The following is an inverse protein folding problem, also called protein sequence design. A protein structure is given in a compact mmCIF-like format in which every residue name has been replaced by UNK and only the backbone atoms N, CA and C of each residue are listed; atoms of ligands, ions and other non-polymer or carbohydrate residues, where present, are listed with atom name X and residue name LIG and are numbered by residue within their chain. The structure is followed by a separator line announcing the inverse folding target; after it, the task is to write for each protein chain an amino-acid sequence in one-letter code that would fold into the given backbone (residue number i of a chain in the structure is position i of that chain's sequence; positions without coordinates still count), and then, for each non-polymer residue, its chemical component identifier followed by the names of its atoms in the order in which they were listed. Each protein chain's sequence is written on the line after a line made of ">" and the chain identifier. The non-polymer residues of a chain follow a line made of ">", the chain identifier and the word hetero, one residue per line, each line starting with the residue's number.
data_IF_172671669746
#
_entry.id   IF_172671669746
#
_cell.length_a   1.000
_cell.length_b   1.000
_cell.length_c   1.000
_cell.angle_alpha   90.00
_cell.angle_beta   90.00
_cell.angle_gamma   90.00
#
_symmetry.space_group_name_H-M   'P 1'
#
loop_
_entity.id
_entity.type
_entity.pdbx_description
1 polymer ?
#
# COMPACT_ATOMS: atom_id res chain seq x y z
N UNK A 1 -13.86 -33.02 32.13
CA UNK A 1 -13.80 -33.08 30.61
C UNK A 1 -14.12 -31.90 30.00
N UNK A 2 -14.97 -31.25 29.89
CA UNK A 2 -14.94 -30.31 29.28
C UNK A 2 -14.11 -29.09 29.54
N UNK A 3 -13.83 -28.88 30.93
CA UNK A 3 -12.79 -27.85 31.40
C UNK A 3 -11.52 -27.81 30.66
N UNK A 4 -10.71 -29.07 30.56
CA UNK A 4 -9.56 -29.06 29.90
C UNK A 4 -9.91 -28.52 28.15
N UNK A 5 -10.96 -28.65 27.67
CA UNK A 5 -11.56 -28.67 26.53
C UNK A 5 -11.51 -26.97 26.59
N UNK A 6 -11.89 -26.69 27.37
CA UNK A 6 -12.62 -24.98 27.28
C UNK A 6 -10.74 -24.32 27.27
N UNK A 7 -10.11 -24.30 28.31
CA UNK A 7 -8.53 -24.33 27.92
C UNK A 7 -7.92 -24.36 26.68
N UNK A 8 -8.17 -25.36 26.33
CA UNK A 8 -7.12 -26.06 25.21
C UNK A 8 -8.22 -25.01 23.58
N UNK A 9 -9.41 -24.45 23.82
CA UNK A 9 -9.42 -23.32 23.11
C UNK A 9 -9.28 -21.96 23.45
N UNK A 10 -9.38 -21.90 24.81
CA UNK A 10 -8.81 -20.08 25.14
C UNK A 10 -7.34 -20.09 24.68
N UNK A 11 -6.35 -21.76 23.90
CA UNK A 11 -4.81 -21.47 24.03
C UNK A 11 -4.82 -21.46 22.13
N UNK A 12 -6.32 -21.69 21.79
CA UNK A 12 -6.50 -21.24 20.46
C UNK A 12 -6.70 -20.01 19.89
N UNK A 13 -6.75 -18.69 20.31
CA UNK A 13 -6.56 -17.65 19.98
C UNK A 13 -5.16 -17.54 19.22
N UNK A 14 -5.37 -17.49 17.93
CA UNK A 14 -4.03 -16.56 17.44
C UNK A 14 -3.79 -15.49 17.28
N UNK A 15 -2.33 -15.41 17.91
CA UNK A 15 -1.68 -14.28 18.42
C UNK A 15 -2.18 -13.18 17.40
N UNK A 16 -2.19 -11.83 18.45
CA UNK A 16 -2.69 -10.82 17.24
C UNK A 16 -1.83 -10.59 16.74
N UNK A 17 -2.61 -10.76 15.20
CA UNK A 17 -1.80 -9.96 14.03
C UNK A 17 -1.54 -8.69 14.60
N UNK A 18 -0.09 -8.25 14.86
CA UNK A 18 0.59 -6.94 15.06
C UNK A 18 -0.04 -5.82 14.33
N UNK A 19 -1.01 -5.21 14.89
CA UNK A 19 -1.38 -4.00 14.58
C UNK A 19 -0.61 -3.19 14.25
N UNK A 20 0.17 -3.55 13.13
CA UNK A 20 1.62 -2.72 12.14
C UNK A 20 0.46 -1.20 12.43
N UNK A 21 0.84 0.05 13.25
CA UNK A 21 0.80 1.34 12.65
C UNK A 21 1.96 1.44 11.90
N UNK A 22 1.49 2.12 10.44
CA UNK A 22 2.48 1.98 9.68
C UNK A 22 3.21 3.41 9.87
N UNK A 23 3.82 2.86 11.01
CA UNK A 23 5.34 4.33 11.53
C UNK A 23 6.44 3.71 10.66
N UNK A 24 6.65 4.25 9.58
CA UNK A 24 7.72 4.27 8.79
C UNK A 24 9.06 4.21 9.88
N UNK A 25 10.04 3.47 9.69
CA UNK A 25 11.01 3.09 10.38
C UNK A 25 11.71 5.04 10.12
N UNK A 26 12.23 5.59 11.49
CA UNK A 26 12.98 7.15 11.22
C UNK A 26 14.14 7.07 10.46
N UNK A 27 15.15 5.74 10.97
CA UNK A 27 15.93 5.72 10.46
C UNK A 27 16.35 4.41 9.72
N UNK A 28 17.62 3.84 8.73
CA UNK A 28 17.96 3.24 8.25
C UNK A 28 18.04 1.59 9.44
N UNK A 29 18.83 2.22 10.50
CA UNK A 29 19.55 1.24 10.99
C UNK A 29 17.94 0.12 12.11
N UNK A 30 16.74 1.24 12.12
CA UNK A 30 15.52 1.06 12.51
C UNK A 30 14.99 0.08 11.38
N UNK A 31 14.76 0.10 10.12
CA UNK A 31 14.67 -0.41 9.02
C UNK A 31 15.25 -1.99 8.62
N UNK A 32 16.32 -1.61 8.74
CA UNK A 32 17.23 -2.92 8.56
C UNK A 32 16.94 -4.55 10.02
N UNK A 33 16.67 -3.48 11.02
CA UNK A 33 16.65 -4.36 12.14
C UNK A 33 14.63 -5.36 12.24
N UNK A 34 13.89 -4.40 11.63
CA UNK A 34 12.46 -5.25 10.99
C UNK A 34 12.63 -6.24 10.51
N UNK A 35 13.30 -5.47 8.99
CA UNK A 35 13.92 -6.55 8.07
C UNK A 35 14.66 -7.76 8.62
N UNK A 36 15.58 -7.82 9.31
CA UNK A 36 16.04 -8.63 9.68
C UNK A 36 15.18 -9.51 11.01
N UNK A 37 14.88 -9.03 11.76
CA UNK A 37 13.69 -9.90 12.86
C UNK A 37 12.80 -10.62 11.53
N UNK A 38 11.95 -10.20 10.86
CA UNK A 38 11.08 -10.57 10.06
C UNK A 38 11.89 -11.70 8.88
N UNK A 39 12.80 -11.86 8.81
CA UNK A 39 13.78 -12.57 7.79
C UNK A 39 14.19 -13.81 9.14
N UNK A 40 13.83 -13.75 10.34
CA UNK A 40 14.18 -14.37 10.93
C UNK A 40 12.86 -15.17 11.41
N UNK A 41 11.85 -14.61 11.07
CA UNK A 41 10.68 -15.54 11.48
C UNK A 41 10.00 -15.76 10.43
N UNK A 42 11.30 -15.92 9.36
CA UNK A 42 10.59 -16.41 7.92
C UNK A 42 9.11 -16.11 6.95
N UNK A 43 8.75 -14.62 7.74
CA UNK A 43 7.75 -13.90 6.87
C UNK A 43 8.60 -13.18 6.17
N UNK A 44 8.01 -13.10 4.75
CA UNK A 44 8.63 -12.10 3.68
C UNK A 44 8.40 -11.00 4.00
N UNK A 45 9.57 -9.99 4.28
CA UNK A 45 9.98 -8.69 4.67
C UNK A 45 9.55 -7.29 3.76
N UNK A 46 9.29 -7.74 2.80
CA UNK A 46 8.65 -7.05 1.95
C UNK A 46 7.39 -7.01 1.70
N UNK A 47 6.58 -6.24 1.66
CA UNK A 47 4.67 -6.16 1.87
C UNK A 47 4.75 -6.89 -0.07
N UNK A 48 3.72 -7.33 -0.09
CA UNK A 48 3.04 -8.08 -1.42
C UNK A 48 3.36 -6.54 -2.04
N UNK A 49 3.17 -6.97 -3.62
CA UNK A 49 3.51 -5.81 -4.67
C UNK A 49 1.48 -5.07 -4.72
N UNK A 50 1.73 -3.56 -4.08
CA UNK A 50 0.03 -3.41 -4.06
C UNK A 50 -0.29 -3.41 -5.72
N UNK A 51 -1.50 -3.90 -5.49
CA UNK A 51 -2.48 -3.61 -6.95
C UNK A 51 -2.27 -2.51 -7.55
N UNK A 52 -2.23 -2.64 -8.82
CA UNK A 52 -1.67 -1.06 -9.42
C UNK A 52 -3.83 -0.71 -9.81
N UNK A 53 -3.37 0.28 -8.96
CA UNK A 53 -5.04 1.26 -9.25
C UNK A 53 -5.30 1.79 -10.53
N UNK A 54 -6.71 1.12 -10.80
CA UNK A 54 -7.07 1.29 -11.96
C UNK A 54 -7.15 2.33 -12.31
N UNK A 55 -7.77 3.52 -11.15
CA UNK A 55 -7.54 4.80 -11.23
C UNK A 55 -6.60 5.66 -11.60
N UNK A 56 -5.23 5.30 -11.85
CA UNK A 56 -4.07 6.06 -12.00
C UNK A 56 -3.64 6.06 -13.46
N UNK A 57 -4.18 5.52 -14.24
CA UNK A 57 -4.76 5.14 -15.56
C UNK A 57 -5.62 6.14 -16.27
N UNK A 58 -6.42 6.22 -15.35
CA UNK A 58 -8.05 7.20 -15.93
C UNK A 58 -7.24 8.94 -15.45
N UNK A 59 -6.65 8.92 -14.27
CA UNK A 59 -6.04 10.27 -14.27
C UNK A 59 -5.58 10.77 -14.71
N UNK A 60 -4.19 9.75 -15.48
CA UNK A 60 -3.71 10.32 -16.41
C UNK A 60 -3.67 10.52 -17.82
N UNK A 61 -4.73 9.93 -18.20
CA UNK A 61 -5.35 10.17 -19.57
C UNK A 61 -6.70 11.51 -19.43
N UNK A 62 -7.27 11.09 -18.34
CA UNK A 62 -8.03 12.48 -18.08
C UNK A 62 -7.01 13.92 -18.46
N UNK A 63 -5.93 13.95 -17.76
CA UNK A 63 -5.15 15.00 -17.79
C UNK A 63 -4.54 15.36 -19.19
N UNK A 64 -3.70 14.44 -19.80
CA UNK A 64 -3.70 14.41 -21.27
C UNK A 64 -4.52 15.28 -21.92
N UNK A 65 -5.91 14.52 -22.14
CA UNK A 65 -6.79 14.75 -23.22
C UNK A 65 -7.32 16.85 -22.22
N UNK A 66 -6.99 16.92 -21.17
CA UNK A 66 -7.33 18.24 -20.79
C UNK A 66 -6.02 19.24 -21.22
N UNK A 67 -4.84 18.76 -21.61
CA UNK A 67 -3.25 19.41 -21.62
C UNK A 67 -3.91 19.65 -23.15
N UNK A 68 -4.11 18.71 -24.06
CA UNK A 68 -4.50 18.83 -25.20
C UNK A 68 -5.32 20.07 -25.57
N UNK A 69 -6.59 19.69 -25.41
CA UNK A 69 -8.18 20.75 -25.52
C UNK A 69 -7.56 21.74 -25.24
N UNK A 70 -7.13 22.46 -23.81
CA UNK A 70 -6.60 23.40 -23.34
C UNK A 70 -5.67 24.21 -24.43
N UNK A 71 -4.92 23.63 -24.78
CA UNK A 71 -3.66 23.82 -25.79
C UNK A 71 -4.40 24.11 -27.64
N UNK A 72 -4.97 23.47 -27.93
CA UNK A 72 -5.91 22.85 -29.16
C UNK A 72 -6.94 24.51 -29.16
N UNK A 73 -7.18 24.94 -27.87
CA UNK A 73 -7.82 26.43 -27.77
C UNK A 73 -7.77 27.58 -28.27
N UNK A 74 -6.30 27.54 -27.10
CA UNK A 74 -5.23 28.58 -27.35
C UNK A 74 -4.97 28.72 -29.13
N UNK A 75 -4.34 27.17 -29.50
CA UNK A 75 -4.26 27.37 -31.48
C UNK A 75 -4.93 28.16 -32.31
N UNK A 76 -6.48 27.68 -31.95
CA UNK A 76 -7.58 28.01 -32.60
C UNK A 76 -8.10 29.28 -32.62
N UNK A 77 -7.95 29.99 -31.21
CA UNK A 77 -8.38 31.43 -30.83
C UNK A 77 -6.71 32.16 -32.23
N UNK A 78 -5.85 31.39 -32.04
CA UNK A 78 -5.08 32.48 -33.07
C UNK A 78 -5.25 33.14 -34.68
N UNK A 79 -6.63 31.91 -35.29
CA UNK A 79 -6.78 31.61 -36.49
C UNK A 79 -7.84 32.75 -36.53
N UNK A 80 -8.65 32.61 -35.84
CA UNK A 80 -10.03 33.67 -35.57
C UNK A 80 -9.54 34.92 -36.02
N UNK A 81 -10.08 35.73 -37.36
CA UNK A 81 -9.25 37.15 -37.45
C UNK A 81 -9.92 38.22 -36.42
#
# INVERSE_FOLDING_TARGET
>A
MVSSLLLQILDTHPPESPHVSFREPETIEEDIALVAQAMEMGIDPFPPKREKKRWGRMALGSFMIVLMVSWTSQFLMRFIP
#
